data_IF_343301113922
#
_entry.id   IF_343301113922
#
_cell.length_a   1.000
_cell.length_b   1.000
_cell.length_c   1.000
_cell.angle_alpha   90.00
_cell.angle_beta   90.00
_cell.angle_gamma   90.00
#
_symmetry.space_group_name_H-M   'P 1'
#
loop_
_entity.id
_entity.type
_entity.pdbx_description
1 polymer ?
#
# COMPACT_ATOMS: atom_id res chain seq x y z
N UNK A 1 -12.26 22.76 15.67
CA UNK A 1 -11.90 21.73 15.92
C UNK A 1 -10.93 20.80 15.00
N UNK A 2 -11.32 20.78 13.68
CA UNK A 2 -10.25 20.23 12.84
C UNK A 2 -9.32 20.84 11.91
N UNK A 3 -9.23 22.53 12.53
CA UNK A 3 -8.52 23.36 11.50
C UNK A 3 -6.83 23.30 11.50
N UNK A 4 -6.50 22.46 12.51
CA UNK A 4 -4.87 21.77 12.93
C UNK A 4 -4.76 20.66 11.33
N UNK A 5 -5.90 20.34 11.02
CA UNK A 5 -5.42 19.01 9.96
C UNK A 5 -5.09 20.22 8.72
N UNK A 6 -5.82 21.31 8.29
CA UNK A 6 -5.38 22.62 7.29
C UNK A 6 -4.00 22.64 7.71
N UNK A 7 -3.86 23.13 8.70
CA UNK A 7 -2.18 23.30 8.94
C UNK A 7 -1.01 22.49 8.48
N UNK A 8 -1.34 21.17 8.55
CA UNK A 8 -0.37 20.21 8.42
C UNK A 8 -1.21 19.43 7.04
N UNK A 9 -1.68 20.16 6.64
CA UNK A 9 -2.46 19.55 4.91
C UNK A 9 -1.16 18.88 3.85
N UNK A 10 -0.50 19.93 4.10
CA UNK A 10 0.99 19.65 2.75
C UNK A 10 1.67 18.53 3.35
N UNK A 11 2.07 17.98 4.62
CA UNK A 11 2.51 17.09 4.92
C UNK A 11 1.41 15.77 5.04
N UNK A 12 0.26 15.99 5.44
CA UNK A 12 -0.50 14.61 5.24
C UNK A 12 -0.79 14.16 3.79
N UNK A 13 -0.41 15.10 3.18
CA UNK A 13 -0.77 15.17 1.81
C UNK A 13 0.53 14.17 1.22
N UNK A 14 1.87 14.92 1.57
CA UNK A 14 2.80 14.56 1.21
C UNK A 14 3.43 12.78 1.74
N UNK A 15 2.73 12.57 2.60
CA UNK A 15 3.36 11.09 3.51
C UNK A 15 2.37 10.50 3.07
N UNK A 16 0.78 10.88 2.72
CA UNK A 16 0.34 9.80 1.49
C UNK A 16 0.78 9.16 0.68
N UNK A 17 0.84 10.08 -0.19
CA UNK A 17 1.44 10.07 -1.30
C UNK A 17 2.99 9.32 -1.30
N UNK A 18 3.49 9.59 -0.37
CA UNK A 18 4.87 8.61 -0.62
C UNK A 18 4.74 7.02 -0.20
N UNK A 19 3.58 7.24 0.39
CA UNK A 19 2.83 5.61 1.40
C UNK A 19 2.44 5.24 0.25
N UNK A 20 1.66 5.68 -0.34
CA UNK A 20 0.86 5.08 -1.80
C UNK A 20 1.56 4.74 -2.75
N UNK A 21 3.06 5.50 -3.06
CA UNK A 21 4.00 4.91 -4.09
C UNK A 21 4.40 3.59 -3.64
N UNK A 22 4.89 3.57 -2.18
CA UNK A 22 5.87 3.03 -1.74
C UNK A 22 4.64 1.39 -1.88
N UNK A 23 3.63 1.81 -1.36
CA UNK A 23 2.91 0.36 -1.42
C UNK A 23 2.59 -0.08 -2.84
N UNK A 24 2.66 0.69 -3.52
CA UNK A 24 2.22 0.21 -5.57
C UNK A 24 3.01 -0.34 -6.02
N UNK A 25 4.32 0.24 -5.48
CA UNK A 25 5.92 -0.43 -5.51
C UNK A 25 5.83 -2.26 -5.33
N UNK A 26 5.55 -2.13 -4.14
CA UNK A 26 5.71 -3.36 -3.54
C UNK A 26 4.54 -4.26 -3.83
N UNK A 27 2.96 -3.79 -4.54
CA UNK A 27 1.91 -4.84 -4.95
C UNK A 27 2.58 -5.25 -6.47
N UNK A 28 3.12 -4.41 -7.19
CA UNK A 28 3.54 -4.66 -8.25
C UNK A 28 4.95 -5.72 -8.56
N UNK A 29 5.57 -5.66 -7.76
CA UNK A 29 6.82 -6.38 -7.37
C UNK A 29 6.90 -7.83 -6.56
N UNK A 30 5.76 -7.80 -5.92
CA UNK A 30 5.61 -8.97 -4.98
C UNK A 30 4.92 -10.43 -5.92
N UNK A 31 4.00 -9.96 -6.90
CA UNK A 31 3.48 -11.36 -7.21
C UNK A 31 4.69 -11.69 -8.70
N UNK A 32 5.54 -10.22 -9.28
CA UNK A 32 6.34 -11.79 -9.99
C UNK A 32 7.64 -12.22 -8.86
N UNK A 33 7.80 -12.05 -7.82
CA UNK A 33 8.82 -12.58 -6.84
C UNK A 33 8.49 -13.86 -6.48
N UNK A 34 7.36 -14.13 -6.23
CA UNK A 34 6.27 -15.49 -6.15
C UNK A 34 6.56 -16.33 -7.60
N UNK A 35 5.78 -15.80 -8.81
CA UNK A 35 5.85 -16.38 -9.63
C UNK A 35 7.82 -17.17 -9.91
N UNK A 36 8.66 -16.16 -9.88
CA UNK A 36 9.85 -16.61 -9.86
C UNK A 36 10.58 -17.96 -8.96
N UNK A 37 9.92 -17.33 -7.91
CA UNK A 37 10.26 -18.49 -6.82
C UNK A 37 9.24 -20.12 -6.89
N UNK A 38 8.14 -20.00 -7.05
CA UNK A 38 7.64 -21.31 -7.74
C UNK A 38 8.36 -22.19 -8.59
N UNK A 39 8.72 -21.06 -9.92
CA UNK A 39 9.06 -21.49 -11.11
C UNK A 39 10.33 -22.13 -11.32
N UNK A 40 11.66 -21.56 -10.35
CA UNK A 40 12.86 -21.36 -10.91
C UNK A 40 13.63 -22.36 -9.28
N UNK A 41 13.08 -22.47 -8.31
CA UNK A 41 13.69 -22.35 -6.71
C UNK A 41 13.33 -23.88 -6.38
N UNK A 42 14.39 -24.53 -6.51
CA UNK A 42 13.74 -25.88 -5.16
C UNK A 42 13.60 -25.78 -4.16
N UNK A 43 12.48 -26.40 -3.82
CA UNK A 43 12.08 -26.60 -1.87
C UNK A 43 12.83 -27.00 -1.34
N UNK A 44 13.42 -26.53 -0.28
CA UNK A 44 14.29 -26.57 0.88
C UNK A 44 16.09 -26.13 0.46
N UNK A 45 16.25 -25.58 -0.39
CA UNK A 45 16.90 -25.25 -1.27
C UNK A 45 17.96 -23.99 -0.31
N UNK A 46 19.00 -23.48 -0.34
CA UNK A 46 19.06 -22.14 0.26
C UNK A 46 18.82 -20.84 -0.23
N UNK A 47 18.47 -21.39 -2.10
CA UNK A 47 17.52 -19.90 -2.56
C UNK A 47 16.48 -19.90 -1.95
N UNK A 48 15.94 -20.76 -1.62
CA UNK A 48 14.20 -20.81 -1.31
C UNK A 48 14.29 -20.05 0.15
N UNK A 49 15.21 -20.56 1.37
CA UNK A 49 15.12 -19.58 2.54
C UNK A 49 15.44 -17.87 2.33
N UNK A 50 16.36 -17.56 0.97
CA UNK A 50 16.40 -16.62 0.92
C UNK A 50 15.29 -15.76 0.33
N UNK A 51 14.50 -16.56 -0.55
CA UNK A 51 13.40 -15.81 -1.27
C UNK A 51 12.03 -15.56 -0.82
N UNK A 52 11.95 -17.01 0.58
CA UNK A 52 10.85 -16.09 1.66
C UNK A 52 11.46 -15.53 2.47
N UNK A 53 12.56 -15.09 3.14
CA UNK A 53 13.23 -14.07 3.42
C UNK A 53 12.77 -12.49 2.81
N UNK A 54 12.86 -12.45 1.77
CA UNK A 54 13.00 -11.35 1.00
C UNK A 54 11.09 -11.25 0.55
N UNK A 55 10.37 -12.26 0.57
CA UNK A 55 8.90 -11.81 0.84
C UNK A 55 8.58 -11.58 1.51
N UNK A 56 8.90 -12.18 2.74
CA UNK A 56 8.54 -11.83 4.38
C UNK A 56 8.98 -10.45 4.34
N UNK A 57 10.51 -9.55 4.01
CA UNK A 57 10.52 -7.96 4.16
C UNK A 57 9.87 -7.23 3.56
N UNK A 58 9.74 -7.86 2.06
CA UNK A 58 8.63 -6.82 1.50
C UNK A 58 7.48 -6.93 2.02
N UNK A 59 6.91 -7.72 2.35
CA UNK A 59 5.16 -7.65 2.57
C UNK A 59 4.78 -7.32 4.11
N UNK A 60 6.03 -7.49 5.13
CA UNK A 60 5.40 -7.39 6.56
C UNK A 60 6.19 -5.75 6.90
N UNK A 61 7.44 -5.53 6.25
CA UNK A 61 8.66 -4.54 6.35
C UNK A 61 8.17 -2.92 5.41
N UNK A 62 7.84 -3.47 4.55
CA UNK A 62 7.55 -2.14 3.93
C UNK A 62 6.17 -2.30 3.14
N UNK A 63 5.61 -3.48 2.68
CA UNK A 63 3.94 -3.27 2.01
C UNK A 63 2.84 -2.69 3.91
N UNK A 64 2.94 -3.66 4.25
CA UNK A 64 2.13 -3.12 5.83
C UNK A 64 2.17 -2.32 6.20
N UNK A 65 3.64 -1.43 6.68
CA UNK A 65 3.63 -0.26 7.40
C UNK A 65 2.86 0.97 6.26
N UNK A 66 3.40 0.89 4.76
CA UNK A 66 3.05 1.74 3.56
C UNK A 66 1.29 1.69 3.90
N UNK A 67 0.74 0.34 3.31
CA UNK A 67 -0.69 0.36 3.44
C UNK A 67 -1.53 1.02 4.69
N UNK A 68 -0.85 1.10 5.66
CA UNK A 68 -1.53 1.65 7.50
C UNK A 68 -1.44 3.09 7.12
N UNK A 69 -0.07 3.38 6.94
CA UNK A 69 0.31 5.15 6.31
C UNK A 69 -0.52 5.78 5.35
N UNK A 70 -0.74 5.19 4.22
CA UNK A 70 -1.71 5.43 3.34
C UNK A 70 -3.46 5.60 3.63
N UNK A 71 -3.90 4.58 4.35
CA UNK A 71 -4.95 4.75 5.07
C UNK A 71 -5.49 5.78 6.16
N UNK A 72 -4.14 5.94 6.84
CA UNK A 72 -4.82 6.83 8.44
C UNK A 72 -4.57 7.94 7.51
N UNK A 73 -3.47 8.43 6.77
CA UNK A 73 -3.44 9.68 6.12
C UNK A 73 -4.12 10.20 5.28
N UNK A 74 -4.94 9.18 3.96
CA UNK A 74 -5.84 9.42 3.32
C UNK A 74 -7.28 9.77 3.93
N UNK A 75 -7.18 8.74 5.30
CA UNK A 75 -8.77 9.22 5.87
C UNK A 75 -8.67 11.01 6.58
N UNK A 76 -7.18 11.27 7.17
CA UNK A 76 -7.22 12.16 7.35
C UNK A 76 -7.87 13.58 6.68
N UNK A 77 -7.23 13.14 5.51
CA UNK A 77 -7.17 14.21 3.86
C UNK A 77 -8.94 13.80 3.79
N UNK A 78 -9.66 13.04 3.82
CA UNK A 78 -10.68 13.04 3.11
C UNK A 78 -11.95 13.66 4.67
N UNK A 79 -11.15 13.68 5.69
CA UNK A 79 -11.82 14.06 7.18
C UNK A 79 -11.50 15.59 6.54
N UNK A 80 -10.89 16.43 6.00
CA UNK A 80 -10.52 18.04 6.11
C UNK A 80 -11.32 18.58 5.11
N UNK A 81 -12.42 19.34 6.25
CA UNK A 81 -13.02 20.30 5.58
C UNK A 81 -12.32 21.50 3.78
N UNK A 82 -13.17 21.17 2.87
CA UNK A 82 -13.32 21.41 2.06
C UNK A 82 -12.28 21.17 0.95
N UNK A 83 -12.01 20.38 1.38
CA UNK A 83 -10.57 19.82 0.33
C UNK A 83 -11.51 18.86 -0.61
N UNK A 84 -11.83 17.96 -0.55
CA UNK A 84 -12.14 17.05 -1.41
C UNK A 84 -13.86 17.06 -1.85
N UNK A 85 -14.20 17.23 -2.95
CA UNK A 85 -15.21 17.72 -3.65
C UNK A 85 -15.88 16.78 -3.99
N UNK A 86 -16.79 16.41 -3.07
CA UNK A 86 -17.51 14.88 -3.65
C UNK A 86 -18.96 15.30 -5.04
N UNK A 87 -18.72 16.22 -5.26
CA UNK A 87 -19.27 16.40 -6.57
C UNK A 87 -18.84 15.32 -8.06
N UNK A 88 -17.47 15.78 -7.52
CA UNK A 88 -16.66 15.24 -8.79
C UNK A 88 -16.27 13.74 -8.72
N UNK A 89 -16.33 13.35 -9.70
CA UNK A 89 -15.40 11.45 -10.15
C UNK A 89 -14.45 10.94 -9.33
N UNK A 90 -13.56 12.11 -9.19
CA UNK A 90 -12.40 11.24 -9.20
C UNK A 90 -12.31 11.49 -7.40
N UNK A 91 -12.62 11.53 -6.27
CA UNK A 91 -12.78 11.21 -4.91
C UNK A 91 -13.02 9.44 -5.35
N UNK A 92 -14.44 9.25 -5.97
CA UNK A 92 -14.58 8.15 -6.12
C UNK A 92 -13.87 6.69 -6.54
N UNK A 93 -13.68 7.59 -7.29
CA UNK A 93 -12.22 6.56 -8.27
C UNK A 93 -11.49 6.37 -7.61
N UNK A 94 -10.64 7.15 -7.13
CA UNK A 94 -9.35 6.93 -6.02
C UNK A 94 -9.88 6.30 -4.92
N UNK A 95 -10.59 6.30 -3.58
CA UNK A 95 -11.36 5.90 -2.78
C UNK A 95 -11.75 4.23 -3.54
N UNK A 96 -11.94 4.48 -4.64
CA UNK A 96 -12.08 2.50 -5.23
C UNK A 96 -10.76 1.96 -5.44
N UNK A 97 -10.16 3.06 -6.13
CA UNK A 97 -8.58 1.96 -6.32
C UNK A 97 -8.15 1.80 -4.85
N UNK A 98 -8.06 2.66 -4.03
CA UNK A 98 -7.32 1.90 -2.91
C UNK A 98 -7.76 0.56 -2.24
N UNK A 99 -9.46 0.79 -2.12
CA UNK A 99 -9.77 -0.88 -1.66
C UNK A 99 -9.33 -2.01 -2.78
N UNK A 100 -9.40 -2.17 -4.12
CA UNK A 100 -8.91 -3.05 -4.72
C UNK A 100 -7.46 -3.14 -4.51
N UNK A 101 -6.79 -2.00 -4.15
CA UNK A 101 -5.32 -2.35 -3.62
C UNK A 101 -5.23 -2.95 -2.25
N UNK A 102 -6.11 -2.86 -1.47
CA UNK A 102 -6.21 -3.35 -0.14
C UNK A 102 -6.34 -4.76 -0.15
N UNK A 103 -7.62 -5.17 -1.17
CA UNK A 103 -7.95 -6.64 -1.46
C UNK A 103 -6.80 -7.25 -2.15
N UNK A 104 -6.34 -6.39 -2.76
CA UNK A 104 -5.42 -7.32 -3.64
C UNK A 104 -3.95 -7.24 -2.86
N UNK A 105 -3.83 -6.78 -1.81
CA UNK A 105 -2.70 -6.92 -1.03
C UNK A 105 -2.70 -8.28 0.20
N UNK A 106 -4.38 -8.12 0.28
CA UNK A 106 -4.52 -8.99 1.56
C UNK A 106 -4.51 -10.95 0.68
N UNK A 107 -4.97 -10.20 -0.80
CA UNK A 107 -4.78 -11.73 -0.89
C UNK A 107 -3.51 -12.50 -1.35
N UNK A 108 -2.69 -11.06 -2.00
CA UNK A 108 -1.08 -11.77 -1.62
C UNK A 108 -0.71 -12.42 -0.35
N UNK A 109 -1.20 -11.56 0.62
CA UNK A 109 -0.70 -12.31 1.76
C UNK A 109 -1.37 -13.58 2.09
N UNK A 110 -2.34 -14.27 1.66
CA UNK A 110 -2.74 -15.08 1.39
C UNK A 110 -2.41 -16.43 0.73
N UNK A 111 -1.19 -15.95 -0.22
CA UNK A 111 -0.89 -16.81 -1.15
C UNK A 111 0.76 -16.85 -0.60
N UNK A 112 1.37 -16.62 0.19
CA UNK A 112 2.30 -17.06 0.77
C UNK A 112 2.15 -18.47 1.55
#
# INVERSE_FOLDING_TARGET
>A
MFDWLADIYLWSKSLHVIAVITWMAGLFYLPRLFVYHAERVEIGSDTDEMFKTMEHLLLKAIMNPSLIVTWVFGLALVLTPGIVDWTAIWPWAKGISVILMTWFHWWLMQRR
#
